data_IF_629822648567
#
_entry.id   IF_629822648567
#
_cell.length_a   1.000
_cell.length_b   1.000
_cell.length_c   1.000
_cell.angle_alpha   90.00
_cell.angle_beta   90.00
_cell.angle_gamma   90.00
#
_symmetry.space_group_name_H-M   'P 1'
#
loop_
_entity.id
_entity.type
_entity.pdbx_description
1 polymer ?
#
# COMPACT_ATOMS: atom_id res chain seq x y z
N UNK A 1 23.47 -30.49 -31.77
CA UNK A 1 23.12 -29.09 -31.47
C UNK A 1 22.07 -28.77 -30.18
N UNK A 2 22.70 -27.58 -29.10
CA UNK A 2 22.13 -27.13 -27.66
C UNK A 2 20.90 -26.57 -27.89
N UNK A 3 19.63 -26.85 -27.55
CA UNK A 3 18.56 -25.85 -27.11
C UNK A 3 18.57 -25.01 -25.87
N UNK A 4 19.04 -23.59 -26.73
CA UNK A 4 18.81 -22.05 -24.96
C UNK A 4 17.46 -22.51 -24.41
N UNK A 5 17.72 -22.76 -23.34
CA UNK A 5 16.41 -22.51 -22.07
C UNK A 5 15.71 -21.22 -22.54
N UNK A 6 14.63 -21.30 -23.41
CA UNK A 6 13.97 -19.55 -22.76
C UNK A 6 13.43 -19.52 -21.21
N UNK A 7 13.95 -18.54 -20.87
CA UNK A 7 13.86 -17.81 -19.86
C UNK A 7 12.34 -17.51 -19.41
N UNK A 8 11.41 -18.26 -18.98
CA UNK A 8 9.78 -18.01 -19.09
C UNK A 8 10.18 -16.78 -18.18
N UNK A 9 9.40 -15.92 -18.21
CA UNK A 9 8.92 -14.84 -16.95
C UNK A 9 8.60 -15.33 -15.75
N UNK A 10 9.62 -15.13 -15.15
CA UNK A 10 9.81 -15.70 -13.15
C UNK A 10 8.22 -14.97 -12.42
N UNK A 11 7.07 -15.42 -12.81
CA UNK A 11 6.35 -15.00 -12.12
C UNK A 11 6.29 -14.81 -10.87
N UNK A 12 6.03 -13.60 -10.07
CA UNK A 12 6.70 -13.24 -8.60
C UNK A 12 6.08 -14.57 -8.53
N UNK A 13 6.45 -15.11 -7.39
CA UNK A 13 5.51 -16.51 -6.39
C UNK A 13 4.27 -15.57 -5.40
N UNK A 14 3.35 -16.01 -5.61
CA UNK A 14 2.33 -15.60 -5.43
C UNK A 14 2.32 -15.82 -4.03
N UNK A 15 2.09 -14.98 -3.01
CA UNK A 15 2.52 -14.91 -1.59
C UNK A 15 2.63 -15.82 -1.11
N UNK A 16 2.98 -16.66 -0.75
CA UNK A 16 2.42 -18.26 -0.04
C UNK A 16 2.14 -18.16 1.49
N UNK A 17 1.49 -16.87 1.73
CA UNK A 17 0.72 -16.57 3.08
C UNK A 17 -0.71 -16.21 2.42
N UNK A 18 -1.51 -15.99 3.57
CA UNK A 18 -2.95 -16.09 3.69
C UNK A 18 -2.82 -14.26 3.77
N UNK A 19 -3.12 -12.99 3.45
CA UNK A 19 -3.38 -11.98 3.72
C UNK A 19 -4.27 -11.97 4.52
N UNK A 20 -5.20 -12.16 4.33
CA UNK A 20 -6.14 -12.32 5.42
C UNK A 20 -5.93 -12.39 7.00
N UNK A 21 -4.95 -13.74 6.99
CA UNK A 21 -4.26 -13.92 8.28
C UNK A 21 -3.41 -13.12 9.01
N UNK A 22 -2.97 -12.02 7.86
CA UNK A 22 -1.90 -11.34 8.59
C UNK A 22 -2.23 -10.19 8.99
N UNK A 23 -1.27 -9.80 10.17
CA UNK A 23 -1.92 -8.90 11.04
C UNK A 23 -1.44 -7.89 11.00
N UNK A 24 -2.61 -6.76 10.34
CA UNK A 24 -1.74 -5.21 9.80
C UNK A 24 -2.35 -4.03 10.77
N UNK A 25 -1.46 -3.51 11.62
CA UNK A 25 -1.02 -2.47 12.26
C UNK A 25 -1.27 -0.94 11.83
N UNK A 26 -2.28 0.01 11.13
CA UNK A 26 -1.73 1.16 10.94
C UNK A 26 -2.61 1.79 12.25
N UNK A 27 -0.89 2.71 12.00
CA UNK A 27 -0.46 3.96 12.76
C UNK A 27 -0.56 5.29 12.51
N UNK A 28 -1.51 5.58 12.88
CA UNK A 28 -2.29 7.13 12.70
C UNK A 28 -1.47 8.24 12.96
N UNK A 29 0.10 8.38 12.14
CA UNK A 29 0.80 9.73 12.62
C UNK A 29 0.33 10.97 11.61
N UNK A 30 -0.24 11.14 10.76
CA UNK A 30 -1.05 11.96 9.99
C UNK A 30 -1.15 13.21 10.63
N UNK A 31 -1.74 12.96 12.15
CA UNK A 31 -2.79 14.40 12.61
C UNK A 31 -3.91 14.46 12.13
N UNK A 32 -4.36 13.97 10.83
CA UNK A 32 -5.56 13.88 10.41
C UNK A 32 -6.60 12.51 11.89
N UNK A 33 -7.60 13.57 12.04
CA UNK A 33 -8.82 12.32 12.47
C UNK A 33 -9.74 11.51 11.91
N UNK A 34 -10.10 10.23 12.22
CA UNK A 34 -10.45 9.41 10.97
C UNK A 34 -9.82 8.44 9.45
N UNK A 35 -8.53 9.46 9.83
CA UNK A 35 -7.26 8.97 8.42
C UNK A 35 -7.48 7.49 8.53
N UNK A 36 -6.65 7.15 9.73
CA UNK A 36 -6.68 5.65 9.76
C UNK A 36 -7.65 4.84 9.51
N UNK A 37 -9.12 5.28 9.21
CA UNK A 37 -10.39 4.97 9.45
C UNK A 37 -10.11 4.44 7.78
N UNK A 38 -10.45 5.40 7.11
CA UNK A 38 -9.82 5.36 4.96
C UNK A 38 -8.96 4.42 5.13
N UNK A 39 -7.32 4.21 5.86
CA UNK A 39 -6.17 3.55 5.47
C UNK A 39 -6.83 2.04 5.76
N UNK A 40 -7.25 2.00 6.78
CA UNK A 40 -7.99 0.13 7.07
C UNK A 40 -8.63 -0.24 6.05
N UNK A 41 -9.43 0.44 5.83
CA UNK A 41 -10.54 0.02 4.86
C UNK A 41 -9.75 -0.11 3.12
N UNK A 42 -8.61 0.17 2.96
CA UNK A 42 -7.75 0.43 1.87
C UNK A 42 -7.19 -1.07 1.91
N UNK A 43 -6.53 -1.18 3.18
CA UNK A 43 -5.64 -2.17 3.55
C UNK A 43 -6.49 -3.67 3.27
N UNK A 44 -7.72 -3.61 4.06
CA UNK A 44 -8.79 -3.92 4.32
C UNK A 44 -9.38 -4.86 2.27
N UNK A 45 -9.70 -3.99 1.42
CA UNK A 45 -9.81 -4.13 0.26
C UNK A 45 -9.33 -4.99 -0.59
N UNK A 46 -7.58 -4.63 -0.13
CA UNK A 46 -6.55 -5.74 -0.18
C UNK A 46 -6.68 -6.91 0.20
N UNK A 47 -7.26 -7.14 0.51
CA UNK A 47 -7.49 -8.60 1.17
C UNK A 47 -6.82 -8.84 2.53
N UNK A 48 -6.19 -7.42 3.06
CA UNK A 48 -6.37 -8.03 4.91
C UNK A 48 -7.35 -7.63 5.56
N UNK A 49 -7.73 -8.62 6.39
CA UNK A 49 -8.95 -8.73 7.08
C UNK A 49 -8.34 -8.19 8.50
N UNK A 50 -7.25 -8.95 8.62
CA UNK A 50 -6.54 -8.21 10.10
C UNK A 50 -5.89 -6.78 10.24
N UNK A 51 -6.67 -5.70 10.27
CA UNK A 51 -6.45 -4.79 10.53
C UNK A 51 -6.49 -3.85 11.96
N UNK A 52 -5.45 -3.71 12.45
CA UNK A 52 -5.77 -2.46 14.22
C UNK A 52 -5.08 -1.44 13.65
N UNK A 53 -6.47 -0.07 14.38
CA UNK A 53 -5.48 1.04 14.44
C UNK A 53 -5.21 1.53 15.57
N UNK A 54 -4.06 1.92 15.42
CA UNK A 54 -3.61 2.63 16.39
C UNK A 54 -3.29 4.39 16.06
N UNK A 55 -3.00 4.85 17.50
CA UNK A 55 -2.89 6.12 17.61
C UNK A 55 -0.89 6.34 17.25
N UNK A 56 -0.27 6.84 16.18
CA UNK A 56 1.11 7.37 16.35
C UNK A 56 1.44 8.69 16.50
N UNK A 57 2.65 9.19 16.67
CA UNK A 57 3.15 10.56 17.22
C UNK A 57 3.15 11.58 15.33
N UNK A 58 3.19 12.46 15.24
CA UNK A 58 2.73 12.81 14.07
C UNK A 58 4.05 12.38 13.47
N UNK A 59 4.16 12.49 11.87
CA UNK A 59 5.51 12.10 11.17
C UNK A 59 5.48 12.40 10.36
N UNK A 60 6.80 13.49 9.26
CA UNK A 60 6.43 13.59 8.05
C UNK A 60 6.28 12.65 7.26
N UNK A 61 7.15 11.76 6.77
CA UNK A 61 6.63 10.97 6.03
C UNK A 61 5.86 9.28 6.44
N UNK A 62 5.50 8.83 5.29
CA UNK A 62 4.97 7.42 6.08
C UNK A 62 6.14 6.03 5.92
N UNK A 63 5.84 5.57 7.27
CA UNK A 63 7.07 3.93 7.07
C UNK A 63 6.14 2.56 7.15
N UNK A 64 6.73 1.55 7.03
CA UNK A 64 6.07 0.38 6.91
C UNK A 64 7.09 -0.57 7.70
N UNK A 65 7.00 -0.52 9.39
CA UNK A 65 7.35 -1.21 10.05
C UNK A 65 7.12 -2.79 10.04
N UNK A 66 8.02 -3.35 9.94
CA UNK A 66 7.54 -5.28 10.08
C UNK A 66 8.43 -5.85 10.98
N UNK A 67 7.73 -7.24 10.98
CA UNK A 67 8.77 -8.12 11.91
C UNK A 67 9.55 -9.16 11.17
N UNK A 68 10.31 -10.06 11.84
CA UNK A 68 11.11 -10.51 11.24
C UNK A 68 9.97 -11.92 10.91
N UNK A 69 10.38 -12.19 9.09
CA UNK A 69 9.16 -13.37 8.99
C UNK A 69 7.70 -12.63 7.85
N UNK A 70 8.21 -11.24 7.82
CA UNK A 70 6.75 -10.61 7.55
C UNK A 70 7.14 -9.50 6.41
N UNK A 71 8.62 -9.97 5.53
CA UNK A 71 9.36 -9.01 4.60
C UNK A 71 8.30 -8.76 3.21
N UNK A 72 8.10 -9.78 3.28
CA UNK A 72 7.07 -10.09 1.82
C UNK A 72 5.83 -9.36 1.64
N UNK A 73 5.61 -9.52 3.08
CA UNK A 73 4.14 -9.04 3.09
C UNK A 73 4.07 -7.38 3.21
N UNK A 74 5.41 -6.70 4.08
CA UNK A 74 5.42 -5.25 3.96
C UNK A 74 6.27 -4.60 2.64
N UNK A 75 6.54 -5.32 2.22
CA UNK A 75 7.26 -5.16 0.37
C UNK A 75 5.86 -5.03 -0.64
N UNK A 76 4.98 -5.73 -0.55
CA UNK A 76 3.39 -6.20 -1.10
C UNK A 76 2.72 -4.77 -0.17
N UNK A 77 2.73 -4.54 0.81
CA UNK A 77 1.97 -3.65 1.47
C UNK A 77 2.54 -2.30 0.95
N UNK A 78 3.96 -1.83 0.44
CA UNK A 78 4.45 -1.08 0.52
C UNK A 78 4.38 -0.49 -1.31
N UNK A 79 4.54 -1.57 -2.07
CA UNK A 79 4.08 -1.98 -3.46
C UNK A 79 2.90 -1.04 -3.96
N UNK A 80 2.06 -1.42 -2.91
CA UNK A 80 0.33 -1.13 -3.42
C UNK A 80 0.14 0.32 -3.23
N UNK A 81 1.15 0.68 -2.22
CA UNK A 81 1.17 2.37 -1.87
C UNK A 81 1.95 2.86 -2.36
N UNK A 82 3.04 2.16 -3.03
CA UNK A 82 3.94 3.13 -4.37
C UNK A 82 5.01 3.48 -3.16
N UNK A 83 5.46 3.14 -1.84
CA UNK A 83 6.01 3.20 -1.11
C UNK A 83 7.46 2.68 -1.31
N UNK A 84 7.89 3.55 -1.32
CA UNK A 84 9.85 2.99 -1.72
C UNK A 84 10.19 1.62 -0.78
N UNK A 85 11.24 0.68 -1.10
CA UNK A 85 11.73 -0.05 0.14
C UNK A 85 12.38 1.01 1.61
N UNK A 86 12.99 2.15 0.98
CA UNK A 86 13.73 2.97 1.69
C UNK A 86 12.78 2.94 3.21
N UNK A 87 10.95 3.28 2.57
CA UNK A 87 10.32 3.33 3.86
C UNK A 87 9.97 2.22 4.55
N UNK A 88 10.91 0.74 4.36
CA UNK A 88 10.25 -0.28 4.59
C UNK A 88 11.29 -0.71 5.68
N UNK A 89 11.07 -0.81 6.76
CA UNK A 89 12.05 -1.38 8.08
C UNK A 89 11.66 -2.22 8.87
N UNK A 90 12.41 -3.27 9.00
CA UNK A 90 12.24 -4.47 10.09
C UNK A 90 12.27 -4.14 11.49
N UNK A 91 11.53 -4.12 12.02
CA UNK A 91 11.51 -3.87 13.56
C UNK A 91 11.23 -5.06 14.19
N UNK A 92 12.09 -5.69 15.27
CA UNK A 92 12.40 -6.92 16.13
C UNK A 92 10.76 -7.10 16.76
N UNK A 93 10.31 -5.96 17.03
CA UNK A 93 9.61 -5.97 18.45
C UNK A 93 8.37 -6.18 18.24
N UNK A 94 7.80 -6.00 16.17
CA UNK A 94 6.33 -5.84 15.43
C UNK A 94 6.03 -7.60 15.08
N UNK A 95 5.11 -7.64 15.57
CA UNK A 95 4.49 -8.79 15.30
C UNK A 95 3.64 -8.89 14.07
N UNK A 96 4.29 -8.77 12.77
CA UNK A 96 2.90 -8.59 11.70
C UNK A 96 3.78 -7.64 10.88
N UNK A 97 2.62 -6.43 9.98
CA UNK A 97 3.14 -5.20 9.65
C UNK A 97 2.75 -4.15 10.04
N UNK A 98 3.30 -3.23 10.43
CA UNK A 98 2.89 -1.57 10.87
C UNK A 98 3.28 -0.52 10.08
N UNK A 99 1.80 -0.15 9.37
CA UNK A 99 1.99 1.00 8.24
C UNK A 99 1.86 2.00 9.10
N UNK A 100 2.91 3.00 9.35
CA UNK A 100 2.90 4.29 9.60
C UNK A 100 2.57 5.16 9.04
N UNK A 101 1.46 5.92 8.92
CA UNK A 101 0.89 6.97 7.98
C UNK A 101 1.06 7.99 8.65
N UNK A 102 2.31 8.38 7.91
CA UNK A 102 2.71 10.10 8.18
C UNK A 102 1.78 11.13 7.82
N UNK A 103 2.27 12.13 7.84
CA UNK A 103 1.67 13.59 7.26
C UNK A 103 1.30 13.85 5.26
N UNK A 104 2.62 12.87 5.09
CA UNK A 104 1.93 12.60 3.39
C UNK A 104 1.14 11.55 3.28
N UNK A 105 0.40 11.11 4.52
CA UNK A 105 -0.58 10.24 3.63
C UNK A 105 -1.85 10.89 4.44
N UNK A 106 -1.73 12.26 4.65
CA UNK A 106 -3.18 12.57 5.67
C UNK A 106 -4.23 12.92 4.31
N UNK A 107 -4.24 12.61 2.91
CA UNK A 107 -4.95 12.65 1.71
C UNK A 107 -4.92 11.60 0.95
N UNK A 108 -5.69 11.30 -0.29
CA UNK A 108 -5.59 10.19 -1.49
C UNK A 108 -5.43 8.77 -0.67
N UNK A 109 -5.94 8.04 -1.97
CA UNK A 109 -5.71 6.91 -1.33
C UNK A 109 -4.48 6.19 -1.57
N UNK A 110 -3.19 7.04 -1.41
CA UNK A 110 -1.76 6.80 -1.44
C UNK A 110 -1.15 7.92 -0.84
N UNK A 111 0.12 7.92 -0.29
CA UNK A 111 0.74 9.22 0.52
C UNK A 111 1.48 9.34 -0.88
N UNK A 112 1.18 10.88 -0.50
CA UNK A 112 2.55 11.80 -1.88
C UNK A 112 3.54 10.88 -0.93
N UNK A 113 4.11 11.33 -2.02
CA UNK A 113 6.33 11.61 -1.62
C UNK A 113 6.35 12.65 -2.60
N UNK A 114 7.41 13.10 -1.69
CA UNK A 114 8.65 14.29 -2.16
C UNK A 114 8.83 14.15 -3.78
N UNK A 115 8.32 14.01 -4.72
CA UNK A 115 7.97 14.08 -6.54
C UNK A 115 9.30 13.77 -6.81
N UNK A 116 9.03 12.02 -7.29
CA UNK A 116 10.28 11.84 -8.41
C UNK A 116 8.83 12.09 -9.47
N UNK A 117 9.26 12.57 -9.97
CA UNK A 117 7.96 12.44 -11.55
C UNK A 117 6.43 13.30 -11.31
N UNK A 118 5.99 14.00 -11.87
CA UNK A 118 4.05 14.27 -12.42
C UNK A 118 4.18 13.57 -13.95
N UNK A 119 4.48 12.53 -14.00
CA UNK A 119 4.23 11.40 -14.60
C UNK A 119 3.28 10.37 -14.54
N UNK A 120 2.73 10.41 -13.23
CA UNK A 120 1.94 8.69 -13.05
C UNK A 120 0.52 9.62 -12.17
N UNK A 121 -0.13 10.71 -12.27
CA UNK A 121 -1.44 10.89 -12.21
C UNK A 121 -2.26 10.27 -12.66
N UNK A 122 -2.40 8.77 -13.19
CA UNK A 122 -2.90 7.93 -13.75
C UNK A 122 -3.84 6.80 -12.50
N UNK A 123 -4.89 6.76 -12.73
CA UNK A 123 -5.64 5.85 -12.43
C UNK A 123 -6.40 5.14 -11.41
N UNK A 124 -6.50 6.39 -10.77
CA UNK A 124 -7.61 5.85 -8.98
C UNK A 124 -8.62 6.96 -8.67
N UNK A 125 -8.81 8.01 -9.35
CA UNK A 125 -10.56 9.01 -8.81
C UNK A 125 -10.95 9.27 -10.18
N UNK A 126 -10.44 8.47 -11.28
CA UNK A 126 -10.98 8.95 -12.79
C UNK A 126 -12.22 7.89 -13.56
N UNK A 127 -12.84 6.90 -12.42
CA UNK A 127 -13.25 5.47 -12.69
C UNK A 127 -15.16 6.16 -12.48
N UNK A 128 -15.51 7.26 -11.40
CA UNK A 128 -16.48 7.28 -10.99
C UNK A 128 -17.04 8.52 -11.64
N UNK A 129 -16.48 9.17 -12.83
CA UNK A 129 -17.58 9.99 -13.55
C UNK A 129 -17.94 9.64 -14.84
N UNK A 130 -18.88 8.36 -14.98
CA UNK A 130 -19.90 9.15 -15.81
C UNK A 130 -19.89 8.55 -17.40
N UNK A 131 -19.60 7.28 -17.79
CA UNK A 131 -19.99 6.75 -18.81
C UNK A 131 -21.50 7.25 -19.25
N UNK A 132 -22.24 8.40 -19.18
CA UNK A 132 -23.54 8.38 -19.91
C UNK A 132 -23.51 9.36 -20.58
N UNK A 133 -23.11 10.07 -21.74
CA UNK A 133 -23.17 10.95 -22.97
C UNK A 133 -23.32 10.40 -24.15
N UNK A 134 -23.65 9.52 -24.24
CA UNK A 134 -24.01 9.01 -25.80
C UNK A 134 -25.30 9.77 -25.83
N UNK A 135 -25.62 10.66 -26.28
CA UNK A 135 -26.71 11.03 -27.38
C UNK A 135 -26.36 12.17 -28.45
N UNK A 136 -26.44 11.19 -29.87
CA UNK A 136 -27.06 11.56 -30.94
C UNK A 136 -26.44 12.76 -31.49
N UNK A 137 -25.48 12.70 -32.46
CA UNK A 137 -25.33 13.61 -33.63
C UNK A 137 -26.99 13.17 -34.08
N UNK A 138 -27.30 14.53 -35.15
CA UNK A 138 -28.30 15.12 -35.97
C UNK A 138 -28.10 16.05 -36.47
#
# INVERSE_FOLDING_TARGET
PAGTPSEAPATPPAPAYDKALQPISVANGTGVTGRSTAIASLVAQAGFTKVTRIQATARPQTMVYFGPGFADVAADVAAMFGLPASSVQQVANIQGVQLYAGEDFATGDKPTLPSADPGSVVAQTAQDQTCQATNTGG
#
